data_IF_028266273565
#
_entry.id   IF_028266273565
#
_cell.length_a   1.000
_cell.length_b   1.000
_cell.length_c   1.000
_cell.angle_alpha   90.00
_cell.angle_beta   90.00
_cell.angle_gamma   90.00
#
_symmetry.space_group_name_H-M   'P 1'
#
loop_
_entity.id
_entity.type
_entity.pdbx_description
1 polymer ?
#
# COMPACT_ATOMS: atom_id res chain seq x y z
N UNK A 1 -5.51 -17.94 20.74
CA UNK A 1 -5.81 -17.90 19.56
C UNK A 1 -5.39 -16.23 19.36
N UNK A 2 -4.48 -16.31 20.17
CA UNK A 2 -3.79 -14.39 19.90
C UNK A 2 -2.50 -15.19 19.03
N UNK A 3 -2.28 -15.74 19.12
CA UNK A 3 -0.65 -16.10 18.87
C UNK A 3 -0.52 -16.82 17.31
N UNK A 4 -1.70 -16.92 16.78
CA UNK A 4 -2.12 -17.21 15.42
C UNK A 4 -1.86 -16.17 14.27
N UNK A 5 -2.86 -15.05 14.78
CA UNK A 5 -3.46 -13.61 14.28
C UNK A 5 -1.86 -12.50 14.43
N UNK A 6 -1.09 -12.73 15.31
CA UNK A 6 0.24 -12.39 15.60
C UNK A 6 0.99 -12.50 14.25
N UNK A 7 1.47 -14.16 14.34
CA UNK A 7 1.90 -14.77 13.49
C UNK A 7 1.68 -14.49 12.10
N UNK A 8 0.24 -14.60 11.37
CA UNK A 8 -0.21 -14.10 10.16
C UNK A 8 0.26 -12.95 9.78
N UNK A 9 0.27 -11.78 10.53
CA UNK A 9 0.32 -10.44 10.49
C UNK A 9 1.70 -9.97 10.21
N UNK A 10 2.82 -10.87 10.70
CA UNK A 10 4.15 -10.81 10.86
C UNK A 10 4.91 -11.10 9.02
N UNK A 11 4.01 -12.45 8.89
CA UNK A 11 4.21 -13.32 7.73
C UNK A 11 4.08 -12.32 6.62
N UNK A 12 2.75 -11.40 6.59
CA UNK A 12 1.97 -10.47 6.05
C UNK A 12 3.51 -9.45 5.28
N UNK A 13 3.56 -8.97 6.64
CA UNK A 13 4.55 -7.76 6.63
C UNK A 13 5.94 -7.92 5.85
N UNK A 14 6.48 -9.43 6.52
CA UNK A 14 7.78 -9.75 6.13
C UNK A 14 7.73 -10.25 4.44
N UNK A 15 6.80 -11.09 3.70
CA UNK A 15 6.46 -11.01 2.57
C UNK A 15 6.27 -9.93 1.36
N UNK A 16 5.62 -8.87 2.38
CA UNK A 16 4.85 -7.37 1.72
C UNK A 16 6.76 -6.70 1.43
N UNK A 17 7.61 -6.43 2.30
CA UNK A 17 8.94 -5.86 2.52
C UNK A 17 9.67 -6.88 1.63
N UNK A 18 9.78 -7.99 1.56
CA UNK A 18 10.91 -9.04 0.50
C UNK A 18 10.55 -8.40 -0.78
N UNK A 19 8.98 -8.92 -1.02
CA UNK A 19 8.77 -8.52 -2.54
C UNK A 19 8.66 -7.18 -2.73
N UNK A 20 7.95 -5.95 -2.24
CA UNK A 20 8.23 -4.78 -2.58
C UNK A 20 9.40 -4.63 -2.83
N UNK A 21 10.62 -4.80 -2.02
CA UNK A 21 11.86 -4.40 -1.54
C UNK A 21 12.71 -5.07 -2.76
N UNK A 22 12.40 -6.13 -2.96
CA UNK A 22 12.93 -7.08 -4.15
C UNK A 22 12.90 -6.36 -5.33
N UNK A 23 11.28 -6.32 -5.64
CA UNK A 23 11.08 -5.06 -7.23
C UNK A 23 12.20 -4.08 -6.89
N UNK A 24 11.86 -3.05 -6.06
CA UNK A 24 12.63 -1.57 -5.89
C UNK A 24 13.90 -2.02 -6.31
N UNK A 25 14.61 -2.71 -5.60
CA UNK A 25 16.02 -3.51 -5.85
C UNK A 25 16.38 -3.53 -7.23
N UNK A 26 15.52 -4.66 -7.58
CA UNK A 26 15.63 -4.61 -9.53
C UNK A 26 15.17 -3.78 -10.31
N UNK A 27 14.24 -2.64 -10.08
CA UNK A 27 13.96 -1.12 -10.93
C UNK A 27 14.83 -0.42 -10.63
N UNK A 28 15.94 -0.59 -9.62
CA UNK A 28 17.22 0.68 -9.82
C UNK A 28 18.88 -0.22 -10.03
N UNK A 29 18.28 -1.65 -9.98
CA UNK A 29 19.71 -2.40 -10.40
C UNK A 29 20.64 -1.79 -11.70
N UNK A 30 20.50 -1.18 -12.28
CA UNK A 30 21.21 -0.58 -12.96
C UNK A 30 21.78 1.04 -12.63
N UNK A 31 21.34 1.00 -11.51
CA UNK A 31 22.61 2.05 -10.87
C UNK A 31 23.75 1.98 -10.08
N UNK A 32 24.62 2.68 -9.88
CA UNK A 32 25.39 2.92 -8.68
C UNK A 32 24.99 2.81 -7.36
N UNK A 33 25.74 1.69 -6.45
CA UNK A 33 25.35 1.53 -5.43
C UNK A 33 25.53 2.88 -4.44
N UNK A 34 24.88 2.89 -3.21
CA UNK A 34 23.91 1.84 -2.70
C UNK A 34 22.52 2.50 -3.07
N UNK A 35 22.53 3.30 -4.39
CA UNK A 35 21.12 3.29 -4.16
C UNK A 35 20.03 2.41 -4.32
N UNK A 36 20.63 1.34 -5.47
CA UNK A 36 19.08 -0.01 -5.34
C UNK A 36 18.92 -0.29 -3.99
N UNK A 37 20.29 -0.44 -2.97
CA UNK A 37 19.87 -1.07 -1.70
C UNK A 37 18.68 -0.04 -1.06
N UNK A 38 19.35 1.22 -0.88
CA UNK A 38 18.62 2.39 -0.45
C UNK A 38 16.93 1.95 -0.68
N UNK A 39 16.92 1.71 -1.95
CA UNK A 39 15.29 1.97 -2.12
C UNK A 39 14.51 0.56 -1.99
N UNK A 40 15.43 -0.23 -2.45
CA UNK A 40 14.90 -1.57 -1.75
C UNK A 40 14.01 -1.44 -0.14
N UNK A 41 15.35 -1.10 1.04
CA UNK A 41 14.75 -0.82 2.21
C UNK A 41 13.70 -0.35 2.52
N UNK A 42 13.83 1.05 1.73
CA UNK A 42 12.56 1.88 1.78
C UNK A 42 11.24 1.50 1.69
N UNK A 43 11.25 0.81 -0.20
CA UNK A 43 10.12 0.42 -0.54
C UNK A 43 9.57 -0.75 0.25
N UNK A 44 10.33 -1.99 1.30
CA UNK A 44 9.75 -2.56 1.44
C UNK A 44 9.40 -1.83 3.36
N UNK A 45 10.06 -1.11 3.53
CA UNK A 45 9.28 -0.80 4.77
C UNK A 45 7.81 0.43 4.76
N UNK A 46 8.09 1.15 3.59
CA UNK A 46 6.98 1.37 3.14
C UNK A 46 5.38 0.86 3.14
N UNK A 47 5.60 -0.73 2.40
CA UNK A 47 4.88 -1.65 1.91
C UNK A 47 4.07 -1.49 3.25
N UNK A 48 4.79 -2.10 4.54
CA UNK A 48 3.87 -2.31 5.66
C UNK A 48 2.88 -1.23 6.22
N UNK A 49 3.55 -0.11 6.33
CA UNK A 49 2.78 1.11 6.90
C UNK A 49 1.65 1.48 6.33
N UNK A 50 2.10 1.60 5.17
CA UNK A 50 0.82 1.97 3.47
C UNK A 50 -0.11 1.07 4.12
N UNK A 51 0.14 -0.54 4.13
CA UNK A 51 -1.01 -1.50 4.32
C UNK A 51 -1.39 -1.10 5.66
N UNK A 52 -1.15 -1.03 6.54
CA UNK A 52 -1.72 -1.02 7.55
C UNK A 52 -2.81 0.47 7.81
N UNK A 53 -2.04 1.81 7.50
CA UNK A 53 -2.95 3.05 7.27
C UNK A 53 -4.00 3.01 6.31
N UNK A 54 -3.49 1.99 5.16
CA UNK A 54 -4.65 2.49 4.17
C UNK A 54 -5.84 1.53 4.49
N UNK A 55 -6.04 0.21 5.52
CA UNK A 55 -7.16 -0.33 5.74
C UNK A 55 -7.53 0.57 6.69
N UNK A 56 -7.26 1.33 7.97
CA UNK A 56 -7.46 2.22 9.13
C UNK A 56 -8.02 3.38 8.61
N UNK A 57 -7.86 3.89 6.89
CA UNK A 57 -8.06 5.27 6.55
C UNK A 57 -9.66 4.63 5.89
N UNK A 58 -9.20 3.85 5.12
CA UNK A 58 -10.62 3.01 4.56
C UNK A 58 -11.81 2.81 5.58
N UNK A 59 -11.61 2.40 6.37
CA UNK A 59 -12.66 1.61 7.66
C UNK A 59 -13.30 3.32 7.97
N UNK A 60 -12.55 4.61 8.65
CA UNK A 60 -12.71 5.85 9.01
C UNK A 60 -13.94 6.14 8.11
N UNK A 61 -12.76 6.55 6.99
CA UNK A 61 -13.79 7.51 5.74
C UNK A 61 -15.19 6.31 5.45
N UNK A 62 -15.16 4.97 5.67
CA UNK A 62 -16.59 4.57 5.28
C UNK A 62 -17.52 5.46 6.25
N UNK A 63 -17.28 5.30 7.48
CA UNK A 63 -18.24 5.63 8.63
C UNK A 63 -18.79 6.95 8.41
N UNK A 64 -17.58 7.80 7.98
CA UNK A 64 -18.30 9.25 7.62
C UNK A 64 -18.79 9.37 5.98
N UNK A 65 -18.94 8.70 5.48
CA UNK A 65 -19.98 8.85 3.94
C UNK A 65 -21.04 8.14 4.30
N UNK A 66 -21.99 9.03 3.42
CA UNK A 66 -23.30 8.79 2.72
C UNK A 66 -23.25 7.70 1.71
N UNK A 67 -23.88 6.80 2.04
CA UNK A 67 -24.17 5.03 1.03
C UNK A 67 -23.49 6.00 -0.61
N UNK A 68 -23.94 6.30 -1.40
CA UNK A 68 -24.15 6.75 -2.64
C UNK A 68 -22.28 7.25 -2.79
N UNK A 69 -21.85 8.00 -1.84
CA UNK A 69 -20.13 7.98 -2.10
C UNK A 69 -18.88 7.27 -1.41
N UNK A 70 -20.00 5.86 -0.67
CA UNK A 70 -18.83 5.33 0.38
C UNK A 70 -18.13 4.05 -0.62
N UNK A 71 -18.61 3.90 -1.64
CA UNK A 71 -18.17 3.21 -2.74
C UNK A 71 -16.81 3.65 -3.03
N UNK A 72 -16.47 4.81 -3.86
CA UNK A 72 -15.58 5.03 -4.32
C UNK A 72 -14.60 6.45 -4.12
N UNK A 73 -15.27 7.41 -3.15
CA UNK A 73 -14.31 7.99 -2.40
C UNK A 73 -13.64 7.74 -1.66
N UNK A 74 -13.33 6.43 -0.93
CA UNK A 74 -12.75 5.99 0.43
C UNK A 74 -10.86 5.62 -0.93
N UNK A 75 -11.68 4.69 -1.68
CA UNK A 75 -10.13 3.83 -2.61
C UNK A 75 -9.63 5.20 -2.99
N UNK A 76 -10.15 6.31 -3.64
CA UNK A 76 -9.75 7.41 -4.08
C UNK A 76 -8.64 8.17 -3.24
N UNK A 77 -9.23 8.40 -2.50
CA UNK A 77 -8.27 9.45 -1.07
C UNK A 77 -7.42 8.43 -0.56
N UNK A 78 -7.57 7.29 -0.32
CA UNK A 78 -5.94 6.38 0.24
C UNK A 78 -5.48 5.80 -0.84
N UNK A 79 -5.95 6.08 -2.22
CA UNK A 79 -4.74 5.63 -3.21
C UNK A 79 -4.07 6.80 -3.55
N UNK A 80 -4.66 8.25 -3.38
CA UNK A 80 -4.17 9.38 -3.78
C UNK A 80 -2.31 9.87 -2.64
N UNK A 81 -3.35 8.98 -1.78
CA UNK A 81 -2.38 9.27 0.05
C UNK A 81 -1.22 8.61 -0.36
N UNK A 82 -1.40 7.27 -0.54
CA UNK A 82 -0.16 6.35 -0.75
C UNK A 82 0.14 6.93 -2.08
N UNK A 83 -0.10 7.10 -2.59
CA UNK A 83 0.89 7.78 -3.56
C UNK A 83 1.84 8.81 -3.69
N UNK A 84 1.13 10.19 -3.08
CA UNK A 84 2.08 11.02 -2.43
C UNK A 84 2.98 10.50 -1.87
N UNK A 85 2.59 9.73 -0.56
CA UNK A 85 3.89 9.16 0.17
C UNK A 85 4.84 8.58 -0.56
N UNK A 86 4.74 7.29 -1.37
CA UNK A 86 5.41 6.60 -1.90
C UNK A 86 6.42 7.73 -2.72
N UNK A 87 5.51 8.55 -3.81
CA UNK A 87 6.60 9.72 -4.33
C UNK A 87 7.43 10.46 -3.59
N UNK A 88 6.74 11.30 -2.61
CA UNK A 88 7.53 12.24 -1.95
C UNK A 88 8.68 11.23 -0.99
N UNK A 89 8.48 10.01 -0.45
CA UNK A 89 9.25 9.74 -0.02
C UNK A 89 10.93 9.30 -0.91
N UNK A 90 10.64 8.45 -1.78
CA UNK A 90 11.23 7.80 -3.07
C UNK A 90 11.91 9.41 -3.71
N UNK A 91 11.48 10.76 -3.56
CA UNK A 91 12.21 11.70 -4.30
C UNK A 91 13.10 12.32 -3.17
N UNK A 92 12.64 12.53 -2.22
CA UNK A 92 13.49 13.24 -0.95
C UNK A 92 14.80 11.93 -0.89
N UNK A 93 14.24 10.47 -0.90
CA UNK A 93 15.64 9.79 -0.72
C UNK A 93 16.44 9.58 -1.94
N UNK A 94 16.55 10.24 -3.04
CA UNK A 94 16.91 10.33 -4.74
C UNK A 94 16.77 9.41 -5.16
N UNK A 95 16.14 8.28 -5.15
CA UNK A 95 15.71 7.01 -5.41
C UNK A 95 14.92 7.42 -7.29
N UNK A 96 16.63 7.12 -7.99
CA UNK A 96 16.60 6.97 -9.41
C UNK A 96 15.28 7.38 -10.34
N UNK A 97 14.59 5.74 -10.31
CA UNK A 97 13.34 5.30 -10.75
C UNK A 97 12.18 5.32 -10.05
N UNK A 98 11.53 6.66 -10.01
CA UNK A 98 10.70 6.97 -8.82
C UNK A 98 9.79 5.89 -9.26
N UNK A 99 9.32 6.36 -10.36
CA UNK A 99 7.94 5.91 -11.25
C UNK A 99 8.42 4.33 -11.31
N UNK A 100 9.29 3.28 -12.21
CA UNK A 100 9.28 2.17 -12.12
C UNK A 100 9.54 1.55 -10.74
N UNK A 101 9.82 2.14 -9.83
CA UNK A 101 9.93 1.41 -8.19
C UNK A 101 8.87 1.59 -7.63
N UNK A 102 7.64 2.19 -8.14
CA UNK A 102 6.42 2.16 -7.24
C UNK A 102 5.26 1.95 -8.07
N UNK A 103 5.62 1.94 -9.43
CA UNK A 103 4.59 1.45 -10.06
C UNK A 103 3.85 0.18 -9.91
N UNK A 104 4.49 -1.39 -9.64
CA UNK A 104 4.21 -2.33 -9.37
C UNK A 104 3.71 -2.24 -7.92
N UNK A 105 4.20 -1.91 -6.65
CA UNK A 105 3.53 -1.99 -5.57
C UNK A 105 2.24 -1.08 -5.21
N UNK A 106 2.18 0.41 -6.43
CA UNK A 106 0.79 1.23 -5.98
C UNK A 106 -0.26 0.24 -7.34
N UNK A 107 -0.16 -0.07 -7.75
CA UNK A 107 -0.94 -1.02 -8.38
C UNK A 107 -1.84 -2.50 -7.87
N UNK A 108 -0.91 -2.88 -7.36
CA UNK A 108 -1.29 -4.28 -6.11
C UNK A 108 -2.23 -3.54 -5.39
N UNK A 109 -1.63 -2.77 -4.22
CA UNK A 109 -2.27 -1.38 -3.13
C UNK A 109 -3.65 -1.12 -3.43
N UNK A 110 -3.55 -0.42 -4.88
CA UNK A 110 -4.64 0.19 -5.83
C UNK A 110 -6.05 -1.22 -5.68
N UNK A 111 -5.55 -1.93 -6.66
CA UNK A 111 -6.67 -3.04 -6.74
C UNK A 111 -7.33 -3.59 -5.37
N UNK A 112 -6.43 -3.85 -4.22
CA UNK A 112 -6.42 -4.04 -3.22
C UNK A 112 -7.59 -3.78 -2.73
N UNK A 113 -7.23 -1.75 -2.47
CA UNK A 113 -8.43 -0.87 -1.79
C UNK A 113 -9.82 -0.86 -2.24
N UNK A 114 -9.68 -0.86 -3.80
CA UNK A 114 -10.90 -0.49 -4.61
C UNK A 114 -11.74 -1.87 -4.43
N UNK A 115 -10.98 -3.54 -4.25
CA UNK A 115 -11.83 -4.80 -4.40
C UNK A 115 -12.03 -4.99 -2.83
N UNK A 116 -11.21 -4.22 -2.00
CA UNK A 116 -11.60 -4.76 -0.66
C UNK A 116 -13.00 -3.88 -0.51
N UNK A 117 -12.83 -2.56 -0.55
CA UNK A 117 -14.07 -1.57 -0.66
C UNK A 117 -15.19 -2.08 -0.86
N UNK A 118 -15.63 -2.07 -2.40
CA UNK A 118 -16.66 -2.51 -3.28
C UNK A 118 -17.02 -3.99 -2.57
N UNK A 119 -16.51 -5.19 -1.83
CA UNK A 119 -16.89 -6.43 -1.41
C UNK A 119 -17.78 -6.07 -0.24
N UNK A 120 -16.91 -5.25 0.77
CA UNK A 120 -17.67 -4.75 1.60
C UNK A 120 -18.47 -3.59 1.96
N UNK A 121 -18.68 -2.47 0.99
CA UNK A 121 -19.86 -2.06 0.73
C UNK A 121 -20.94 -2.41 0.58
N UNK A 122 -21.02 -4.04 -0.70
CA UNK A 122 -22.04 -5.15 -0.82
C UNK A 122 -22.51 -5.94 0.24
N UNK A 123 -21.70 -6.15 0.81
CA UNK A 123 -21.89 -6.65 2.41
C UNK A 123 -23.06 -6.44 3.46
N UNK A 124 -22.18 -4.82 3.40
CA UNK A 124 -23.45 -3.57 3.81
C UNK A 124 -24.41 -3.69 3.62
N UNK A 125 -24.66 -3.40 2.22
CA UNK A 125 -26.16 -3.06 1.35
C UNK A 125 -27.16 -4.81 1.83
N UNK A 126 -26.68 -5.50 2.15
CA UNK A 126 -27.41 -6.77 2.63
C UNK A 126 -27.76 -7.58 4.11
N UNK A 127 -27.18 -6.70 4.72
CA UNK A 127 -27.93 -6.36 5.71
C UNK A 127 -28.71 -5.63 6.45
N UNK A 128 -28.91 -5.02 6.03
CA UNK A 128 -30.28 -4.00 5.91
C UNK A 128 -31.64 -4.45 4.92
#
# INVERSE_FOLDING_TARGET
>A
MIGRLTGAAWVHVLVGFVLMGSWAFYANAAHPMPKPLIAAVLQGSLSGTITFGLKTALDYLRERLSAGFAAWVPPLITCSVSLCVLVGVHTIAGTPEVVKTIAVPFSVASIYAVTYNLIMYKKGQSDD
#
